data_IF_090434872309
#
_entry.id   IF_090434872309
#
_cell.length_a   1.000
_cell.length_b   1.000
_cell.length_c   1.000
_cell.angle_alpha   90.00
_cell.angle_beta   90.00
_cell.angle_gamma   90.00
#
_symmetry.space_group_name_H-M   'P 1'
#
loop_
_entity.id
_entity.type
_entity.pdbx_description
1 polymer ?
#
# COMPACT_ATOMS: atom_id res chain seq x y z
N UNK A 1 3.01 -28.86 -3.99
CA UNK A 1 2.06 -28.03 -3.21
C UNK A 1 2.93 -26.86 -3.53
N UNK A 2 2.45 -25.86 -4.60
CA UNK A 2 3.14 -24.86 -5.36
C UNK A 2 2.51 -23.96 -3.91
N UNK A 3 3.54 -23.20 -3.16
CA UNK A 3 3.10 -22.16 -2.18
C UNK A 3 3.02 -21.14 -2.98
N UNK A 4 1.94 -20.51 -2.84
CA UNK A 4 1.18 -19.59 -3.50
C UNK A 4 1.92 -18.34 -2.82
N UNK A 5 3.11 -17.66 -3.82
CA UNK A 5 3.62 -16.61 -3.50
C UNK A 5 2.99 -15.35 -3.22
N UNK A 6 2.63 -15.10 -2.01
CA UNK A 6 2.01 -13.85 -1.79
C UNK A 6 3.03 -12.80 -1.92
N UNK A 7 2.83 -12.16 -2.95
CA UNK A 7 3.62 -10.59 -3.06
C UNK A 7 3.04 -9.38 -1.92
N UNK A 8 3.43 -9.02 -0.55
CA UNK A 8 2.89 -7.72 0.08
C UNK A 8 3.57 -6.60 -0.63
N UNK A 9 2.55 -5.56 -0.86
CA UNK A 9 2.83 -3.99 -1.35
C UNK A 9 2.95 -3.01 -0.33
N UNK A 10 4.07 -2.82 -0.01
CA UNK A 10 3.56 -1.48 0.62
C UNK A 10 3.46 0.18 -0.01
N UNK A 11 2.03 0.44 0.51
CA UNK A 11 1.70 1.35 0.10
C UNK A 11 1.77 2.62 1.23
N UNK A 12 2.60 4.04 0.21
CA UNK A 12 2.72 5.43 1.05
C UNK A 12 2.08 6.36 0.80
N UNK A 13 1.04 7.01 1.45
CA UNK A 13 0.47 8.36 1.21
C UNK A 13 0.99 9.40 1.09
N UNK A 14 0.95 10.12 0.43
CA UNK A 14 1.58 11.29 0.02
C UNK A 14 0.44 12.72 1.29
N UNK A 15 1.12 13.17 1.93
CA UNK A 15 0.50 14.10 2.60
C UNK A 15 0.21 13.58 4.31
N UNK A 16 -0.77 14.21 4.95
CA UNK A 16 -1.64 13.87 5.89
C UNK A 16 -2.19 12.76 5.68
N UNK A 17 -2.29 11.52 5.92
CA UNK A 17 -2.94 10.71 5.87
C UNK A 17 -3.57 9.80 6.89
N UNK A 18 -4.95 9.75 7.12
CA UNK A 18 -5.39 9.01 8.42
C UNK A 18 -5.69 8.12 8.34
N UNK A 19 -5.04 6.99 8.78
CA UNK A 19 -5.16 5.76 8.74
C UNK A 19 -6.25 5.04 9.41
N UNK A 20 -6.98 5.87 10.02
CA UNK A 20 -7.76 4.76 11.12
C UNK A 20 -9.34 5.64 10.23
N UNK A 21 -9.36 6.35 9.34
CA UNK A 21 -10.13 7.12 8.63
C UNK A 21 -10.50 5.81 7.04
N UNK A 22 -9.73 5.24 7.33
CA UNK A 22 -9.82 3.86 5.87
C UNK A 22 -10.00 2.11 6.89
N UNK A 23 -10.07 2.13 7.77
CA UNK A 23 -10.25 0.55 8.51
C UNK A 23 -11.96 1.06 8.48
N UNK A 24 -11.81 -0.90 7.69
CA UNK A 24 -13.41 -1.07 7.40
C UNK A 24 -13.47 -1.07 6.06
N UNK A 25 -12.81 0.26 5.34
CA UNK A 25 -13.45 0.15 4.25
C UNK A 25 -13.18 -0.25 3.21
N UNK A 26 -13.60 -0.10 1.75
CA UNK A 26 -13.12 -1.00 0.93
C UNK A 26 -12.39 -0.40 -0.20
N UNK A 27 -11.06 -1.46 0.09
CA UNK A 27 -10.08 -0.55 -0.72
C UNK A 27 -9.90 -2.28 -1.66
N UNK A 28 -8.66 -1.23 -3.31
CA UNK A 28 -9.23 -1.66 -4.69
C UNK A 28 -8.30 -1.10 -4.83
N UNK A 29 -7.25 -2.22 -5.82
CA UNK A 29 -6.42 -1.57 -7.11
C UNK A 29 -6.76 -1.74 -8.06
N UNK A 30 -7.13 -0.83 -9.08
CA UNK A 30 -7.45 -0.95 -10.49
C UNK A 30 -6.62 -0.90 -11.15
N UNK A 31 -5.96 -1.75 -12.27
CA UNK A 31 -5.08 -1.75 -13.18
C UNK A 31 -3.59 -2.36 -12.75
N UNK A 32 -3.53 -2.86 -11.68
CA UNK A 32 -2.25 -2.86 -11.04
C UNK A 32 -1.08 -3.20 -12.23
N UNK A 33 -1.51 -4.41 -13.66
CA UNK A 33 -0.51 -4.20 -14.57
C UNK A 33 -0.19 -3.22 -15.58
N UNK A 34 -0.97 -2.37 -15.31
CA UNK A 34 -1.07 -0.87 -16.22
C UNK A 34 0.10 -0.31 -15.55
N UNK A 35 0.14 1.06 -17.07
CA UNK A 35 1.30 1.87 -16.98
C UNK A 35 0.77 3.30 -15.22
N UNK A 36 -0.91 3.47 -15.35
CA UNK A 36 -1.26 4.58 -14.57
C UNK A 36 -2.45 3.07 -13.94
N UNK A 37 -1.63 2.86 -12.46
CA UNK A 37 -2.69 2.50 -11.53
C UNK A 37 -3.22 3.21 -10.86
N UNK A 38 -4.89 2.60 -10.03
CA UNK A 38 -5.38 4.05 -9.28
C UNK A 38 -5.68 3.00 -7.92
N UNK A 39 -5.39 3.40 -6.90
CA UNK A 39 -5.53 3.17 -5.42
C UNK A 39 -7.09 3.31 -5.38
N UNK A 40 -8.64 2.71 -5.63
CA UNK A 40 -9.71 3.74 -5.16
C UNK A 40 -10.11 2.89 -3.10
N UNK A 41 -10.66 3.91 -2.51
CA UNK A 41 -10.74 3.89 -0.93
C UNK A 41 -11.62 4.26 -0.68
N UNK A 42 -13.02 3.43 -0.92
CA UNK A 42 -14.52 3.67 -0.58
C UNK A 42 -14.98 5.00 -2.42
N UNK A 43 -14.79 6.00 -2.04
CA UNK A 43 -15.24 7.09 -3.11
C UNK A 43 -14.08 8.23 -3.36
N UNK A 44 -13.17 7.75 -2.37
CA UNK A 44 -11.66 8.55 -3.05
C UNK A 44 -11.03 7.49 -3.67
N UNK A 45 -10.36 8.43 -4.64
CA UNK A 45 -8.92 7.54 -5.70
C UNK A 45 -7.99 8.48 -5.35
N UNK A 46 -6.76 7.69 -5.54
CA UNK A 46 -5.77 7.92 -5.81
C UNK A 46 -4.52 7.15 -7.03
N UNK A 47 -3.81 8.32 -7.61
CA UNK A 47 -2.76 7.62 -8.23
C UNK A 47 -2.09 7.16 -7.68
N UNK A 48 -1.41 5.76 -7.95
CA UNK A 48 -0.34 5.17 -7.44
C UNK A 48 0.65 4.82 -8.24
N UNK A 49 2.11 4.98 -8.12
CA UNK A 49 3.42 4.93 -8.93
C UNK A 49 4.26 4.03 -7.92
N UNK A 50 4.44 2.72 -8.63
CA UNK A 50 4.88 1.77 -8.38
C UNK A 50 6.52 1.13 -8.21
N UNK A 51 7.30 1.80 -7.41
CA UNK A 51 8.72 2.00 -7.97
C UNK A 51 9.47 0.87 -6.93
N UNK A 52 10.65 0.85 -7.56
CA UNK A 52 11.37 -0.42 -6.74
C UNK A 52 12.08 0.63 -5.81
N UNK A 53 12.31 0.30 -4.16
CA UNK A 53 12.58 0.72 -3.12
C UNK A 53 13.87 0.45 -3.22
N UNK A 54 14.78 1.52 -3.17
CA UNK A 54 15.97 1.32 -2.90
C UNK A 54 16.64 1.17 -1.20
N UNK A 55 16.99 0.17 -1.11
CA UNK A 55 17.45 -0.92 0.45
C UNK A 55 16.10 -1.63 0.97
N UNK A 56 16.20 -1.90 2.32
CA UNK A 56 15.18 -2.97 2.47
C UNK A 56 14.56 -1.82 3.83
N UNK A 57 12.81 -2.25 4.21
CA UNK A 57 12.63 -1.80 5.36
C UNK A 57 12.14 -2.81 6.32
N UNK A 58 12.86 -2.20 7.44
CA UNK A 58 12.45 -2.86 8.87
C UNK A 58 11.49 -2.80 9.35
N UNK A 59 10.63 -3.87 9.16
CA UNK A 59 9.04 -3.72 9.90
C UNK A 59 8.93 -4.72 11.53
N UNK A 60 8.98 -3.55 12.34
CA UNK A 60 8.92 -3.87 13.60
C UNK A 60 7.19 -3.98 13.99
N UNK A 61 6.80 -5.55 14.60
CA UNK A 61 5.28 -6.22 14.54
C UNK A 61 5.60 -6.46 16.32
N UNK A 62 5.11 -5.87 17.34
CA UNK A 62 4.97 -6.26 18.37
C UNK A 62 3.63 -7.12 18.48
N UNK A 63 4.38 -8.33 18.90
CA UNK A 63 3.04 -9.24 19.59
C UNK A 63 2.64 -9.65 20.86
N UNK A 64 1.27 -9.73 21.14
CA UNK A 64 0.40 -9.88 22.01
C UNK A 64 1.31 -10.59 23.39
N UNK A 65 2.49 -11.35 23.26
CA UNK A 65 3.47 -11.61 24.21
C UNK A 65 3.95 -10.16 24.81
N UNK A 66 4.24 -9.11 23.88
CA UNK A 66 4.81 -7.95 24.43
C UNK A 66 6.46 -8.58 23.80
N UNK A 67 6.81 -9.24 22.77
CA UNK A 67 7.83 -9.29 22.32
C UNK A 67 7.93 -8.74 21.12
N UNK A 68 9.03 -7.58 20.89
CA UNK A 68 9.25 -7.16 19.54
C UNK A 68 10.04 -8.40 18.37
N UNK A 69 8.77 -8.84 17.13
CA UNK A 69 9.44 -9.08 16.42
C UNK A 69 10.05 -8.30 15.02
N UNK A 70 11.18 -8.64 14.07
CA UNK A 70 11.15 -8.09 12.92
C UNK A 70 11.13 -8.48 11.72
N UNK A 71 11.15 -8.09 10.46
CA UNK A 71 11.65 -8.69 9.28
C UNK A 71 11.88 -7.69 8.24
N UNK A 72 13.13 -7.86 7.87
CA UNK A 72 13.78 -6.76 6.83
C UNK A 72 13.01 -7.57 5.13
N UNK A 73 12.28 -6.47 4.29
CA UNK A 73 11.73 -6.62 3.51
C UNK A 73 12.17 -5.45 2.22
N UNK A 74 12.55 -6.18 0.75
CA UNK A 74 13.22 -5.43 -0.23
C UNK A 74 12.00 -5.28 -1.25
N UNK A 75 10.97 -4.34 -1.02
CA UNK A 75 9.56 -4.47 -2.08
C UNK A 75 9.75 -3.51 -2.80
N UNK A 76 8.75 -3.49 -3.87
CA UNK A 76 8.11 -2.27 -4.75
C UNK A 76 7.47 -1.42 -3.75
N UNK A 77 7.97 -0.11 -3.37
CA UNK A 77 6.92 0.76 -2.80
C UNK A 77 5.95 1.29 -3.54
N UNK A 78 4.68 1.23 -3.21
CA UNK A 78 3.65 2.18 -4.05
C UNK A 78 3.75 3.66 -3.41
N UNK A 79 3.74 4.75 -4.56
CA UNK A 79 3.31 5.81 -3.38
C UNK A 79 1.81 6.34 -3.93
N UNK A 80 1.09 6.89 -2.85
CA UNK A 80 -0.20 7.13 -3.53
C UNK A 80 -0.75 8.56 -3.35
N UNK A 81 -0.76 8.93 -4.36
CA UNK A 81 -1.61 10.86 -4.39
C UNK A 81 -2.92 10.87 -4.44
N UNK A 82 -3.55 11.71 -3.43
CA UNK A 82 -4.93 11.65 -3.76
C UNK A 82 -5.69 12.38 -4.77
N UNK A 83 -6.56 12.20 -5.93
CA UNK A 83 -7.11 12.79 -6.98
C UNK A 83 -8.46 13.23 -7.04
N UNK A 84 -8.97 14.08 -7.70
CA UNK A 84 -10.22 14.84 -7.64
C UNK A 84 -10.44 14.33 -9.00
N UNK A 85 -11.18 13.27 -9.19
CA UNK A 85 -12.23 13.21 -10.21
C UNK A 85 -13.22 14.10 -11.51
N UNK A 86 -12.56 15.26 -12.29
CA UNK A 86 -13.39 16.04 -12.23
C UNK A 86 -14.53 15.22 -13.81
N UNK A 87 -15.47 14.89 -13.62
CA UNK A 87 -16.17 14.88 -15.03
C UNK A 87 -16.11 15.39 -16.05
N UNK A 88 -16.07 14.90 -17.33
CA UNK A 88 -15.93 16.03 -18.60
C UNK A 88 -16.81 16.17 -19.06
#
# INVERSE_FOLDING_TARGET
>A
MAEEETEDLVIEFEGNFDLDSVRGQQIQVIGIDTDEPVLRIDSKFYKIDVKDSIGSRLILQQGMDGKLSYYAKTDKVVTARRVMIKPK
#
